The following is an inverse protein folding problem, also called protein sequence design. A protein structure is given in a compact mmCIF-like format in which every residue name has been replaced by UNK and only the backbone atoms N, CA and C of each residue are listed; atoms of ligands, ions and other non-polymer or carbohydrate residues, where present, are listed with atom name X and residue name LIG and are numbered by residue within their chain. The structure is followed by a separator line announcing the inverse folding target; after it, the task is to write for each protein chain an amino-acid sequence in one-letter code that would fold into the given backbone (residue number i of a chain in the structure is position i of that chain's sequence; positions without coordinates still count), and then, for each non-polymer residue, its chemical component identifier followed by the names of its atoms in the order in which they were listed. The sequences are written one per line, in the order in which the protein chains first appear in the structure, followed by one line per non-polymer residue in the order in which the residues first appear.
data_IF_926482117050
#
_entry.id   IF_926482117050
#
_cell.length_a   1.000
_cell.length_b   1.000
_cell.length_c   1.000
_cell.angle_alpha   90.00
_cell.angle_beta   90.00
_cell.angle_gamma   90.00
#
_symmetry.space_group_name_H-M   'P 1'
#
loop_
_entity.id
_entity.type
_entity.pdbx_description
1 polymer ?
#
# COMPACT_ATOMS: atom_id res chain seq x y z
N UNK A 1 36.56 -27.55 -41.39
CA UNK A 1 36.37 -26.04 -40.16
C UNK A 1 37.33 -26.40 -39.47
N UNK A 2 38.42 -25.43 -39.51
CA UNK A 2 39.97 -25.48 -38.96
C UNK A 2 39.74 -25.16 -37.75
N UNK A 3 40.51 -26.57 -36.27
CA UNK A 3 40.99 -26.35 -35.39
C UNK A 3 41.21 -25.06 -34.51
N UNK A 4 41.56 -23.52 -35.10
CA UNK A 4 41.57 -22.39 -34.45
C UNK A 4 40.27 -21.89 -34.80
N UNK A 5 39.23 -21.99 -35.81
CA UNK A 5 38.01 -21.67 -35.80
C UNK A 5 37.20 -21.94 -34.62
N UNK A 6 37.15 -23.12 -33.96
CA UNK A 6 36.67 -23.56 -32.95
C UNK A 6 36.57 -23.44 -31.74
N UNK A 7 38.20 -22.95 -31.43
CA UNK A 7 38.66 -22.18 -30.55
C UNK A 7 38.62 -20.72 -30.23
N UNK A 8 38.28 -19.71 -31.38
CA UNK A 8 37.75 -18.74 -31.08
C UNK A 8 35.97 -18.87 -31.37
N UNK A 9 35.23 -19.29 -32.00
CA UNK A 9 33.98 -19.68 -32.00
C UNK A 9 33.34 -20.08 -29.90
N UNK A 10 34.61 -21.10 -29.70
CA UNK A 10 34.21 -21.62 -28.35
C UNK A 10 34.76 -20.21 -26.85
N UNK A 11 35.33 -19.53 -27.43
CA UNK A 11 36.09 -18.41 -26.76
C UNK A 11 35.01 -17.49 -26.65
N UNK A 12 34.50 -16.97 -27.74
CA UNK A 12 33.40 -15.81 -28.05
C UNK A 12 31.83 -16.07 -27.30
N UNK A 13 31.55 -17.58 -27.31
CA UNK A 13 30.67 -17.76 -26.44
C UNK A 13 30.54 -18.25 -24.91
N UNK A 14 31.83 -18.10 -24.72
CA UNK A 14 31.95 -18.06 -23.05
C UNK A 14 32.22 -16.89 -22.38
N UNK A 15 32.57 -15.75 -23.39
CA UNK A 15 32.33 -14.19 -22.72
C UNK A 15 31.26 -13.59 -22.72
N UNK A 16 30.07 -14.07 -23.87
CA UNK A 16 28.52 -13.15 -23.59
C UNK A 16 28.20 -13.94 -22.71
N UNK A 17 28.05 -14.92 -21.55
CA UNK A 17 27.96 -15.44 -20.44
C UNK A 17 27.75 -14.95 -18.91
N UNK A 18 29.06 -13.83 -19.37
CA UNK A 18 29.38 -13.06 -18.17
C UNK A 18 28.75 -11.90 -17.99
N UNK A 19 27.79 -10.73 -18.93
CA UNK A 19 26.93 -10.10 -18.97
C UNK A 19 25.71 -9.65 -18.27
N UNK A 20 25.34 -10.75 -17.60
CA UNK A 20 23.98 -10.50 -16.60
C UNK A 20 24.05 -10.55 -15.72
N UNK A 21 25.54 -10.33 -14.67
CA UNK A 21 25.88 -10.75 -13.55
C UNK A 21 25.77 -8.97 -13.07
N UNK A 22 25.17 -8.29 -12.79
CA UNK A 22 24.51 -6.84 -12.33
C UNK A 22 23.56 -5.93 -13.06
N UNK A 23 22.34 -6.47 -13.30
CA UNK A 23 21.64 -5.47 -13.80
C UNK A 23 20.83 -5.48 -12.48
N UNK A 24 21.36 -4.05 -11.57
CA UNK A 24 21.08 -3.14 -10.71
C UNK A 24 20.05 -2.56 -11.45
N UNK A 25 18.96 -2.86 -11.65
CA UNK A 25 17.34 -2.41 -12.50
C UNK A 25 16.80 -0.95 -11.67
N UNK A 26 17.63 -0.64 -10.60
CA UNK A 26 16.45 0.43 -10.29
C UNK A 26 16.91 1.75 -10.93
N UNK A 27 15.82 2.18 -11.69
CA UNK A 27 15.80 3.72 -12.34
C UNK A 27 16.61 4.76 -11.43
N UNK A 28 17.52 5.62 -11.59
CA UNK A 28 17.64 6.39 -10.95
C UNK A 28 16.80 7.50 -11.25
N UNK A 29 16.03 7.77 -12.63
CA UNK A 29 15.20 8.31 -12.72
C UNK A 29 13.75 8.08 -12.47
N UNK A 30 13.36 7.09 -11.16
CA UNK A 30 11.94 6.84 -11.03
C UNK A 30 12.23 6.76 -9.08
N UNK A 31 11.20 7.08 -8.52
CA UNK A 31 11.29 6.73 -7.30
C UNK A 31 11.20 5.38 -7.35
N UNK A 32 12.12 4.96 -6.76
CA UNK A 32 12.72 3.26 -5.93
C UNK A 32 12.57 3.05 -4.29
N UNK A 33 11.99 2.22 -3.61
CA UNK A 33 12.04 2.04 -2.77
C UNK A 33 13.87 2.51 -1.69
N UNK A 34 14.63 2.09 -2.71
CA UNK A 34 16.09 2.57 -2.08
C UNK A 34 16.36 3.85 -2.45
N UNK A 35 15.58 4.64 -3.48
CA UNK A 35 16.10 6.13 -3.38
C UNK A 35 14.67 7.46 -3.01
N UNK A 36 14.15 6.68 -2.54
CA UNK A 36 12.64 7.01 -1.82
C UNK A 36 12.75 7.69 -0.47
N UNK A 37 12.30 8.83 0.19
CA UNK A 37 12.39 9.01 1.68
C UNK A 37 14.03 9.52 2.40
N UNK A 38 14.43 9.65 1.65
CA UNK A 38 16.05 10.60 2.09
C UNK A 38 15.73 12.15 2.21
N UNK A 39 14.29 12.79 2.08
CA UNK A 39 14.31 14.44 2.36
C UNK A 39 13.12 14.29 3.06
N UNK A 40 12.56 15.10 3.58
CA UNK A 40 11.27 15.93 3.95
C UNK A 40 10.33 15.96 3.22
N UNK A 41 10.70 16.67 1.70
CA UNK A 41 9.69 16.84 0.91
C UNK A 41 9.39 15.49 0.27
N UNK A 42 10.59 14.02 -0.28
CA UNK A 42 9.80 13.38 -0.51
C UNK A 42 9.18 12.49 0.89
N UNK A 43 9.01 12.51 1.68
CA UNK A 43 8.09 11.80 2.61
C UNK A 43 7.00 12.97 2.96
N UNK A 44 6.59 14.07 2.58
CA UNK A 44 6.08 14.99 2.18
C UNK A 44 4.87 14.35 0.71
N UNK A 45 5.76 14.24 0.34
CA UNK A 45 4.74 13.52 -1.44
C UNK A 45 4.50 12.28 -0.49
N UNK A 46 5.10 11.36 -0.49
CA UNK A 46 4.41 9.80 0.58
C UNK A 46 2.96 10.01 1.51
N UNK A 47 3.11 11.16 2.27
CA UNK A 47 2.11 11.65 3.05
C UNK A 47 0.87 12.15 2.04
N UNK A 48 0.86 13.27 1.08
CA UNK A 48 0.21 13.36 0.27
C UNK A 48 -0.65 12.30 -0.59
N UNK A 49 0.25 11.47 -0.71
CA UNK A 49 -0.48 10.30 -1.63
C UNK A 49 -1.46 9.06 -0.94
N UNK A 50 -1.50 9.46 0.98
CA UNK A 50 -2.34 8.89 1.59
C UNK A 50 -4.04 9.68 1.24
N UNK A 51 -3.91 11.22 1.16
CA UNK A 51 -5.24 11.19 1.10
C UNK A 51 -5.80 11.34 -0.23
N UNK A 52 -5.37 10.56 -1.10
CA UNK A 52 -6.31 10.22 -2.09
C UNK A 52 -7.58 10.42 -1.98
N UNK A 53 -8.42 10.67 -2.81
CA UNK A 53 -10.03 10.05 -3.30
C UNK A 53 -9.89 8.78 -3.29
N UNK A 54 -9.51 7.77 -3.91
CA UNK A 54 -9.72 6.17 -4.41
C UNK A 54 -9.21 5.26 -2.82
N UNK A 55 -8.93 6.51 -1.61
CA UNK A 55 -9.07 5.50 -0.31
C UNK A 55 -10.22 5.73 0.78
N UNK A 56 -10.75 6.97 0.22
CA UNK A 56 -11.82 7.21 1.05
C UNK A 56 -13.41 7.04 0.42
N UNK A 57 -14.27 6.30 1.05
CA UNK A 57 -15.71 5.41 0.58
C UNK A 57 -16.64 6.91 0.29
N UNK A 58 -16.07 7.69 -0.89
CA UNK A 58 -17.11 8.75 -1.49
C UNK A 58 -18.40 8.72 -1.94
N UNK A 59 -18.37 6.94 -2.46
CA UNK A 59 -19.65 6.80 -3.08
C UNK A 59 -20.47 6.09 -1.89
N UNK A 60 -20.08 5.54 -0.67
CA UNK A 60 -20.83 4.94 -0.13
C UNK A 60 -22.20 5.98 0.60
N UNK A 61 -22.01 7.38 0.21
CA UNK A 61 -23.49 8.28 0.13
C UNK A 61 -24.16 7.66 -0.41
N UNK A 62 -24.64 7.28 -1.51
CA UNK A 62 -25.41 6.21 -2.26
C UNK A 62 -25.67 5.12 -1.93
N UNK A 63 -25.93 4.69 -0.87
CA UNK A 63 -25.42 3.07 -0.12
C UNK A 63 -27.05 3.04 0.76
N UNK A 64 -27.45 4.40 0.92
CA UNK A 64 -28.53 4.20 1.49
C UNK A 64 -30.05 4.52 0.78
N UNK A 65 -31.04 4.54 1.62
CA UNK A 65 -32.43 5.19 1.17
C UNK A 65 -32.45 6.57 0.99
N UNK A 66 -31.64 7.36 1.80
CA UNK A 66 -32.08 8.67 1.88
C UNK A 66 -31.21 9.78 0.35
N UNK A 67 -30.47 9.40 0.09
CA UNK A 67 -29.83 9.62 -1.21
C UNK A 67 -30.63 8.82 -2.45
N UNK A 68 -31.33 9.76 -3.69
CA UNK A 68 -31.16 8.93 -4.84
C UNK A 68 -30.43 9.29 -6.00
N UNK A 69 -29.00 8.25 -6.17
CA UNK A 69 -28.02 8.93 -7.19
C UNK A 69 -28.77 8.89 -8.92
N UNK A 70 -28.68 9.96 -8.90
CA UNK A 70 -29.37 10.55 -10.40
C UNK A 70 -28.87 9.23 -11.76
N UNK A 71 -28.20 8.73 -11.47
CA UNK A 71 -27.88 8.56 -12.81
C UNK A 71 -28.40 6.29 -12.53
N UNK A 72 -29.16 6.48 -11.57
CA UNK A 72 -29.62 5.21 -11.52
C UNK A 72 -29.67 4.47 -10.33
N UNK A 73 -30.67 3.43 -9.70
CA UNK A 73 -29.97 2.55 -8.56
C UNK A 73 -28.79 1.51 -9.17
N UNK A 74 -28.26 1.79 -7.39
CA UNK A 74 -26.97 0.61 -7.44
C UNK A 74 -27.06 -0.42 -6.95
N UNK A 75 -26.35 -1.71 -6.70
CA UNK A 75 -26.32 -2.85 -6.40
C UNK A 75 -26.78 -2.79 -4.71
N UNK A 76 -26.09 -2.26 -4.14
CA UNK A 76 -26.58 -2.11 -2.74
C UNK A 76 -27.98 -1.35 -2.15
N UNK A 77 -28.32 -0.38 -2.76
CA UNK A 77 -29.91 -0.43 -2.82
C UNK A 77 -30.84 -0.54 -3.32
N UNK A 78 -30.83 -2.15 -4.38
CA UNK A 78 -31.57 -2.91 -4.69
C UNK A 78 -31.37 -4.53 -4.05
N UNK A 79 -30.39 -4.42 -3.12
CA UNK A 79 -30.20 -5.78 -2.66
C UNK A 79 -29.66 -6.72 -3.65
N UNK A 80 -29.05 -6.36 -4.44
CA UNK A 80 -27.80 -7.34 -5.81
C UNK A 80 -26.91 -7.32 -5.81
N UNK A 81 -26.36 -7.05 -4.34
CA UNK A 81 -24.72 -7.30 -4.53
C UNK A 81 -24.32 -9.00 -4.52
N UNK A 82 -23.73 -8.73 -5.30
CA UNK A 82 -22.91 -10.54 -5.64
C UNK A 82 -21.74 -10.78 -5.09
N UNK A 83 -20.90 -12.08 -5.01
CA UNK A 83 -19.49 -11.86 -5.11
C UNK A 83 -18.39 -11.13 -6.01
N UNK A 84 -19.28 -10.94 -7.18
CA UNK A 84 -18.75 -10.58 -8.89
C UNK A 84 -18.72 -9.36 -8.72
N UNK A 85 -19.05 -8.32 -7.72
CA UNK A 85 -19.08 -7.03 -7.78
C UNK A 85 -17.83 -6.08 -7.70
N UNK A 86 -17.40 -5.64 -8.59
CA UNK A 86 -16.57 -5.02 -8.94
C UNK A 86 -16.17 -3.57 -8.00
N UNK A 87 -16.96 -3.19 -7.34
CA UNK A 87 -16.56 -2.03 -6.51
C UNK A 87 -15.98 -2.76 -4.69
N UNK A 88 -16.07 -3.70 -4.49
CA UNK A 88 -15.98 -4.55 -3.76
C UNK A 88 -14.43 -4.94 -3.71
N UNK A 89 -14.28 -5.37 -4.62
CA UNK A 89 -12.85 -5.40 -5.04
C UNK A 89 -11.89 -4.40 -5.29
N UNK A 90 -12.10 -3.66 -5.99
CA UNK A 90 -11.77 -1.85 -5.65
C UNK A 90 -11.63 -1.77 -4.67
N UNK A 91 -12.87 -1.26 -3.67
CA UNK A 91 -12.34 -0.99 -2.51
C UNK A 91 -11.36 -2.19 -1.47
N UNK A 92 -11.41 -3.39 -1.32
CA UNK A 92 -10.42 -4.15 -1.04
C UNK A 92 -8.93 -3.77 -1.32
N UNK A 93 -8.68 -3.76 -2.39
CA UNK A 93 -7.44 -3.19 -3.24
C UNK A 93 -6.87 -1.48 -2.56
N UNK A 94 -7.90 -0.78 -2.97
CA UNK A 94 -7.68 0.71 -2.33
C UNK A 94 -7.51 0.82 -0.82
N UNK A 95 -7.86 0.00 -0.16
CA UNK A 95 -7.61 -0.08 1.08
C UNK A 95 -5.99 -0.64 1.84
N UNK A 96 -5.96 -1.68 1.00
CA UNK A 96 -4.39 -2.50 1.55
C UNK A 96 -3.40 -1.34 0.94
N UNK A 97 -3.76 -0.75 -0.21
CA UNK A 97 -3.12 0.23 -1.02
C UNK A 97 -2.40 1.56 -0.21
N UNK A 98 -3.53 1.59 0.53
CA UNK A 98 -3.47 3.10 1.52
C UNK A 98 -2.77 2.45 2.77
N UNK A 99 -2.98 1.10 3.28
CA UNK A 99 -2.25 0.11 4.52
C UNK A 99 -0.59 0.44 4.16
N UNK A 100 -0.41 -0.50 2.99
CA UNK A 100 1.08 -0.77 2.59
C UNK A 100 2.02 1.01 2.34
N UNK A 101 1.30 1.86 2.04
CA UNK A 101 1.67 2.88 2.11
C UNK A 101 1.82 3.83 3.36
N UNK A 102 0.94 3.56 4.20
CA UNK A 102 1.16 4.28 5.39
C UNK A 102 2.44 3.58 6.06
N UNK A 103 2.25 2.10 5.97
CA UNK A 103 3.17 1.47 6.58
C UNK A 103 4.73 1.84 6.08
N UNK A 104 5.08 2.43 4.45
CA UNK A 104 6.29 2.55 4.44
C UNK A 104 6.66 4.26 5.21
N UNK A 105 5.42 4.83 4.91
CA UNK A 105 6.09 6.32 5.79
C UNK A 105 6.26 5.67 7.26
N UNK A 106 5.51 5.13 7.90
CA UNK A 106 5.84 4.85 9.44
C UNK A 106 7.59 4.07 9.18
N UNK A 107 8.27 3.29 8.69
CA UNK A 107 9.05 2.51 8.16
C UNK A 107 10.31 3.75 7.96
N UNK A 108 9.94 4.42 7.09
CA UNK A 108 10.55 5.62 6.81
C UNK A 108 10.79 6.80 6.82
N UNK A 109 9.72 7.46 7.61
CA UNK A 109 9.19 8.92 7.67
C UNK A 109 9.92 9.25 9.04
N UNK A 110 11.34 9.25 9.06
CA UNK A 110 12.64 9.96 10.05
C UNK A 110 13.73 9.80 9.24
N UNK A 111 14.18 10.55 8.14
CA UNK A 111 14.84 11.02 7.15
C UNK A 111 15.76 12.44 8.12
N UNK A 112 17.01 11.99 7.83
CA UNK A 112 17.97 12.87 8.70
C UNK A 112 18.01 14.50 8.80
N UNK A 113 17.51 15.26 9.95
CA UNK A 113 17.42 16.72 9.42
C UNK A 113 16.13 16.97 9.84
N UNK A 114 15.16 16.44 9.77
CA UNK A 114 13.58 16.62 10.24
C UNK A 114 13.29 16.66 11.69
N UNK A 115 12.55 17.92 11.48
CA UNK A 115 12.11 18.13 13.45
C UNK A 115 11.38 16.57 14.00
N UNK A 116 11.87 16.80 15.00
CA UNK A 116 11.01 15.66 16.13
C UNK A 116 9.13 15.80 16.26
N UNK A 117 8.82 17.16 15.84
CA UNK A 117 7.48 17.50 15.91
C UNK A 117 7.02 17.19 14.31
N UNK A 118 7.73 17.23 13.06
CA UNK A 118 7.13 17.05 12.18
C UNK A 118 7.33 15.69 11.60
N UNK A 119 8.57 14.46 12.32
CA UNK A 119 8.42 13.41 12.34
C UNK A 119 7.30 12.86 13.12
N UNK A 120 6.82 13.74 14.27
CA UNK A 120 6.02 12.86 15.24
C UNK A 120 4.38 13.20 14.07
N UNK A 121 3.90 14.31 13.36
CA UNK A 121 3.24 14.72 12.32
C UNK A 121 2.81 13.70 11.65
N UNK A 122 4.28 13.54 11.08
CA UNK A 122 3.93 12.01 9.74
C UNK A 122 3.96 10.91 10.19
N UNK A 123 4.14 10.46 11.26
CA UNK A 123 3.76 9.18 11.97
C UNK A 123 1.94 9.37 12.39
N UNK A 124 1.53 10.27 12.96
CA UNK A 124 0.47 10.51 13.45
C UNK A 124 -0.66 10.21 12.23
N UNK A 125 -0.54 11.04 11.30
CA UNK A 125 -1.13 10.52 9.82
C UNK A 125 -0.95 9.20 9.15
N UNK A 126 -0.11 8.75 9.04
CA UNK A 126 0.32 7.42 8.86
C UNK A 126 -0.87 6.64 9.92
N UNK A 127 -0.53 6.43 11.41
CA UNK A 127 -1.53 5.76 11.94
C UNK A 127 -2.57 5.82 11.97
N UNK A 128 -3.41 7.45 11.42
CA UNK A 128 -4.53 7.69 11.22
C UNK A 128 -5.27 6.64 10.43
N UNK A 129 -4.13 6.71 8.76
CA UNK A 129 -4.63 5.93 7.55
C UNK A 129 -4.97 4.74 8.23
N UNK A 130 -3.82 3.96 9.05
CA UNK A 130 -4.06 2.77 9.30
C UNK A 130 -5.17 1.78 10.12
N UNK A 131 -5.48 3.11 11.01
CA UNK A 131 -6.50 2.56 11.85
C UNK A 131 -8.09 2.87 11.11
N UNK A 132 -8.41 4.12 9.92
CA UNK A 132 -9.00 4.33 9.06
C UNK A 132 -9.19 3.47 7.86
N UNK A 133 -8.72 2.34 7.49
CA UNK A 133 -8.27 1.46 7.05
C UNK A 133 -8.42 -0.02 7.13
N UNK A 134 -8.42 -0.30 8.48
CA UNK A 134 -8.64 -1.17 8.91
C UNK A 134 -10.06 -1.17 9.50
N UNK A 135 -10.68 0.03 10.02
CA UNK A 135 -11.55 0.08 10.54
C UNK A 135 -12.77 -0.42 9.22
N UNK A 136 -12.45 0.48 7.96
CA UNK A 136 -13.32 0.34 6.75
C UNK A 136 -13.69 -0.55 6.26
N UNK A 137 -12.68 -1.66 6.28
CA UNK A 137 -11.95 -3.14 6.32
C UNK A 137 -13.12 -3.94 6.68
N UNK A 138 -12.65 -3.85 8.11
CA UNK A 138 -13.88 -5.07 8.71
C UNK A 138 -15.13 -4.30 9.15
N UNK A 139 -15.46 -3.07 8.63
CA UNK A 139 -17.10 -2.67 8.47
C UNK A 139 -17.54 -3.25 7.37
N UNK A 140 -16.97 -3.81 6.08
CA UNK A 140 -17.16 -3.88 4.38
C UNK A 140 -17.18 -5.57 4.68
N UNK A 141 -16.26 -5.87 5.03
CA UNK A 141 -15.61 -7.39 4.81
C UNK A 141 -15.29 -8.15 5.86
N UNK A 142 -15.81 -7.63 7.26
CA UNK A 142 -15.73 -8.81 8.66
C UNK A 142 -14.50 -9.32 8.98
N UNK A 143 -13.40 -10.06 8.69
CA UNK A 143 -12.35 -10.76 8.74
C UNK A 143 -11.71 -10.13 7.82
N UNK A 144 -10.41 -10.17 7.86
CA UNK A 144 -9.72 -9.34 6.65
C UNK A 144 -8.17 -10.13 7.30
N UNK A 145 -7.57 -9.61 6.46
CA UNK A 145 -5.26 -9.51 6.73
C UNK A 145 -4.93 -8.44 7.57
N UNK A 146 -4.12 -8.88 8.62
CA UNK A 146 -3.97 -7.75 9.44
C UNK A 146 -2.81 -7.78 9.04
N UNK A 147 -2.03 -7.17 8.18
CA UNK A 147 -0.25 -6.68 7.99
C UNK A 147 -0.33 -5.73 8.62
N UNK A 148 0.96 -6.10 9.76
CA UNK A 148 1.41 -5.10 10.45
C UNK A 148 3.01 -4.98 10.49
N UNK A 149 3.35 -4.93 8.68
CA UNK A 149 4.44 -4.76 8.34
C UNK A 149 5.06 -6.55 7.30
N UNK A 150 4.08 -7.39 7.44
CA UNK A 150 4.08 -8.30 6.33
C UNK A 150 5.63 -8.48 5.71
N UNK A 151 6.20 -9.18 5.29
CA UNK A 151 7.17 -9.59 3.75
C UNK A 151 6.29 -9.60 2.69
N UNK A 152 6.32 -9.56 1.67
CA UNK A 152 5.92 -10.52 0.08
C UNK A 152 5.73 -11.84 0.29
N UNK A 153 6.30 -12.37 1.00
CA UNK A 153 6.13 -13.94 1.19
C UNK A 153 5.29 -14.22 2.37
N UNK A 154 5.27 -13.93 3.30
CA UNK A 154 4.48 -13.90 4.38
C UNK A 154 2.39 -13.16 3.49
N UNK A 155 2.51 -12.34 3.18
CA UNK A 155 1.73 -11.52 2.33
C UNK A 155 0.75 -12.78 1.62
N UNK A 156 1.55 -13.38 0.49
CA UNK A 156 1.00 -14.16 -0.12
C UNK A 156 0.28 -15.54 0.30
N UNK A 157 0.97 -15.69 1.30
CA UNK A 157 0.30 -17.00 2.64
C UNK A 157 -0.81 -16.45 3.91
N UNK A 158 -0.60 -15.52 3.91
CA UNK A 158 -1.59 -14.73 4.91
C UNK A 158 -3.11 -14.91 4.92
N UNK A 159 -3.76 -15.39 6.00
CA UNK A 159 -4.85 -15.85 6.13
C UNK A 159 -5.50 -14.42 7.14
N UNK A 160 -6.91 -14.47 6.83
CA UNK A 160 -7.76 -13.37 7.53
C UNK A 160 -7.94 -13.34 9.28
N UNK A 161 -7.55 -12.05 9.77
CA UNK A 161 -7.61 -12.18 11.39
C UNK A 161 -9.12 -11.74 11.62
N UNK A 162 -9.74 -13.04 12.79
CA UNK A 162 -11.18 -12.05 12.88
C UNK A 162 -11.54 -10.52 13.06
N UNK A 163 -12.42 -10.34 12.86
CA UNK A 163 -12.53 -8.72 13.19
C UNK A 163 -12.62 -8.09 14.15
N UNK A 164 -12.80 -8.70 15.16
CA UNK A 164 -12.54 -8.11 16.60
C UNK A 164 -10.59 -7.35 17.27
N UNK A 165 -10.02 -8.63 16.21
CA UNK A 165 -8.69 -8.59 16.30
C UNK A 165 -8.17 -7.23 15.46
N UNK A 166 -8.23 -7.10 14.41
CA UNK A 166 -8.69 -6.21 13.11
C UNK A 166 -8.59 -4.79 13.93
N UNK A 167 -9.76 -4.96 14.63
CA UNK A 167 -10.54 -4.08 14.98
C UNK A 167 -9.94 -3.24 16.60
N UNK A 168 -9.27 -4.27 16.96
CA UNK A 168 -7.96 -3.61 18.22
C UNK A 168 -7.23 -3.22 18.04
N UNK A 169 -6.27 -3.59 16.75
CA UNK A 169 -5.76 -2.99 16.24
C UNK A 169 -5.74 -1.52 15.32
N UNK A 170 -7.25 -1.53 14.66
CA UNK A 170 -7.09 -0.54 14.13
C UNK A 170 -7.37 0.68 15.26
N UNK A 171 -8.15 0.86 16.49
CA UNK A 171 -7.84 1.61 17.61
C UNK A 171 -6.71 1.93 18.10
N UNK A 172 -6.05 0.97 18.06
CA UNK A 172 -4.08 1.08 18.46
C UNK A 172 -3.64 1.95 17.93
N UNK A 173 -4.03 1.67 17.06
CA UNK A 173 -3.24 3.31 15.23
C UNK A 173 -3.53 4.42 15.58
N UNK A 174 -5.28 4.45 15.97
CA UNK A 174 -5.86 6.08 16.22
C UNK A 174 -5.80 6.30 17.28
N UNK A 175 -5.52 5.48 18.73
CA UNK A 175 -4.60 5.91 19.84
C UNK A 175 -3.40 6.53 19.79
N UNK A 176 -2.57 6.17 18.56
CA UNK A 176 -1.26 6.88 18.40
C UNK A 176 -1.82 7.85 17.43
N UNK A 177 -2.78 7.97 16.22
CA UNK A 177 -2.23 9.07 16.07
C UNK A 177 -2.99 10.52 16.66
N UNK A 178 -3.73 10.01 17.78
CA UNK A 178 -4.37 11.07 18.59
C UNK A 178 -2.97 11.39 19.77
N UNK A 179 -2.23 10.28 19.86
CA UNK A 179 -1.01 10.95 20.66
C UNK A 179 -0.02 11.94 19.91
N UNK A 180 0.35 11.49 18.39
CA UNK A 180 1.19 11.67 17.58
C UNK A 180 0.51 13.58 17.00
N UNK A 181 -0.28 14.01 16.84
CA UNK A 181 -1.41 14.79 15.95
C UNK A 181 -1.24 15.89 17.07
N UNK A 182 -1.29 17.10 16.08
CA UNK A 182 -1.24 18.16 17.37
C UNK A 182 -3.18 18.06 18.33
#
# INVERSE_FOLDING_TARGET
MNKINKYLLTGIVSLSMTACANLDLNPLSEGSSENWYHDETEIEMALNDLWRPDFFPIDAIYWDDDLLNRNGSNEVTLGTVTSQWGTSSTRWSSLYKSIARATKVLDNGSATGISESKVNQYKGEAYFMLGFAYCELTAYYGDCVLNKGMTLDEAYVATRSPKNEVLAYAFECLDKAAEYLP
#
